data_IF_243251612910
#
_entry.id   IF_243251612910
#
_cell.length_a   1.000
_cell.length_b   1.000
_cell.length_c   1.000
_cell.angle_alpha   90.00
_cell.angle_beta   90.00
_cell.angle_gamma   90.00
#
_symmetry.space_group_name_H-M   'P 1'
#
loop_
_entity.id
_entity.type
_entity.pdbx_description
1 polymer ?
#
# COMPACT_ATOMS: atom_id res chain seq x y z
N UNK A 1 -24.92 6.90 20.77
CA UNK A 1 -24.67 5.64 19.54
C UNK A 1 -23.65 6.82 18.52
N UNK A 2 -24.42 7.95 18.26
CA UNK A 2 -23.55 8.34 17.06
C UNK A 2 -22.04 8.91 17.21
N UNK A 3 -21.86 9.26 19.00
CA UNK A 3 -20.10 9.33 19.69
C UNK A 3 -19.34 8.53 19.29
N UNK A 4 -19.98 6.84 19.49
CA UNK A 4 -18.99 5.47 19.20
C UNK A 4 -18.95 5.38 17.69
N UNK A 5 -19.69 5.65 16.96
CA UNK A 5 -19.34 5.88 15.21
C UNK A 5 -18.20 6.60 14.85
N UNK A 6 -18.32 7.63 15.54
CA UNK A 6 -17.21 9.07 15.14
C UNK A 6 -16.14 8.32 15.53
N UNK A 7 -15.71 7.55 16.92
CA UNK A 7 -14.64 7.13 17.40
C UNK A 7 -14.39 5.85 16.79
N UNK A 8 -15.06 4.82 16.44
CA UNK A 8 -14.76 3.81 15.20
C UNK A 8 -14.28 4.13 13.52
N UNK A 9 -14.95 5.02 13.09
CA UNK A 9 -14.54 5.26 11.96
C UNK A 9 -12.97 5.68 11.44
N UNK A 10 -12.14 6.17 12.45
CA UNK A 10 -11.07 6.60 12.27
C UNK A 10 -9.72 4.73 12.21
N UNK A 11 -10.34 4.16 13.49
CA UNK A 11 -10.35 2.91 13.76
C UNK A 11 -10.75 2.01 12.65
N UNK A 12 -11.59 2.08 11.71
CA UNK A 12 -11.71 0.95 10.67
C UNK A 12 -10.85 1.46 9.37
N UNK A 13 -10.23 2.08 9.66
CA UNK A 13 -9.47 2.59 7.95
C UNK A 13 -8.45 1.41 8.21
N UNK A 14 -7.60 1.71 9.07
CA UNK A 14 -6.53 0.12 9.48
C UNK A 14 -7.02 -0.87 8.68
N UNK A 15 -8.00 -1.73 9.58
CA UNK A 15 -8.77 -3.07 8.50
C UNK A 15 -8.85 -3.12 7.34
N UNK A 16 -9.52 -2.09 7.03
CA UNK A 16 -9.70 -1.54 5.56
C UNK A 16 -9.00 -1.68 4.62
N UNK A 17 -8.27 -0.43 5.07
CA UNK A 17 -6.91 -0.76 3.64
C UNK A 17 -5.99 -2.15 4.01
N UNK A 18 -6.06 -2.50 4.79
CA UNK A 18 -5.30 -3.86 4.92
C UNK A 18 -5.66 -4.91 4.53
N UNK A 19 -7.53 -4.95 4.04
CA UNK A 19 -7.86 -5.89 3.75
C UNK A 19 -8.10 -5.64 2.01
N UNK A 20 -8.42 -4.08 1.51
CA UNK A 20 -7.90 -3.05 0.46
C UNK A 20 -6.72 -3.73 -0.65
N UNK A 21 -6.24 -3.89 0.50
CA UNK A 21 -4.62 -3.93 -0.11
C UNK A 21 -3.67 -5.65 -0.25
N UNK A 22 -4.32 -6.12 0.54
CA UNK A 22 -4.50 -7.70 -0.29
C UNK A 22 -4.97 -8.31 -0.94
N UNK A 23 -6.07 -7.34 -1.36
CA UNK A 23 -7.05 -8.06 -2.29
C UNK A 23 -6.73 -7.26 -3.60
N UNK A 24 -6.10 -6.09 -3.81
CA UNK A 24 -5.04 -5.44 -4.76
C UNK A 24 -4.12 -6.30 -5.13
N UNK A 25 -2.92 -6.69 -4.29
CA UNK A 25 -1.66 -7.58 -4.41
C UNK A 25 -2.48 -8.94 -5.19
N UNK A 26 -3.64 -9.70 -4.28
CA UNK A 26 -4.36 -11.15 -5.05
C UNK A 26 -4.91 -10.63 -6.96
N UNK A 27 -5.22 -9.54 -6.86
CA UNK A 27 -6.05 -9.13 -8.33
C UNK A 27 -4.64 -8.95 -9.23
N UNK A 28 -3.74 -8.29 -8.72
CA UNK A 28 -2.30 -7.95 -10.17
C UNK A 28 -1.35 -9.06 -9.91
N UNK A 29 -1.01 -9.48 -8.45
CA UNK A 29 0.41 -10.06 -8.43
C UNK A 29 -0.39 -11.74 -8.23
N UNK A 30 -2.05 -12.15 -7.91
CA UNK A 30 -2.13 -13.49 -7.37
C UNK A 30 -2.67 -14.26 -8.38
N UNK A 31 -2.86 -14.04 -9.94
CA UNK A 31 -3.75 -14.38 -10.62
C UNK A 31 -2.44 -14.79 -12.13
N UNK A 32 -1.65 -14.07 -12.20
CA UNK A 32 -0.55 -14.57 -13.35
C UNK A 32 0.83 -14.56 -12.62
N UNK A 33 1.61 -15.94 -12.73
CA UNK A 33 2.47 -16.01 -12.06
C UNK A 33 3.72 -16.44 -13.08
N UNK A 34 3.42 -16.40 -14.55
CA UNK A 34 3.82 -17.10 -15.35
C UNK A 34 4.71 -16.84 -15.29
N UNK A 35 6.64 -17.37 -14.82
CA UNK A 35 7.81 -17.29 -15.47
C UNK A 35 7.77 -17.29 -16.79
N UNK A 36 8.54 -15.93 -17.71
CA UNK A 36 8.80 -15.81 -19.16
C UNK A 36 10.46 -16.42 -19.07
N UNK A 37 10.66 -17.34 -19.66
CA UNK A 37 12.30 -17.66 -20.25
C UNK A 37 12.44 -16.92 -21.67
N UNK A 38 13.75 -16.14 -21.40
CA UNK A 38 14.19 -15.38 -22.18
C UNK A 38 15.17 -16.15 -23.04
N UNK A 39 15.34 -15.71 -24.51
CA UNK A 39 16.12 -16.45 -25.26
C UNK A 39 17.64 -17.09 -24.76
N UNK A 40 18.11 -16.34 -23.66
CA UNK A 40 19.32 -16.58 -22.96
C UNK A 40 19.20 -17.41 -22.27
N UNK A 41 18.07 -18.60 -21.85
CA UNK A 41 17.55 -19.09 -20.87
C UNK A 41 17.58 -18.38 -19.34
N UNK A 42 17.32 -17.47 -19.62
CA UNK A 42 16.85 -16.21 -18.24
C UNK A 42 15.59 -16.45 -18.25
N UNK A 43 15.08 -16.90 -16.76
CA UNK A 43 13.66 -16.96 -16.53
C UNK A 43 13.88 -15.23 -15.53
N UNK A 44 12.62 -14.82 -16.16
CA UNK A 44 12.09 -13.43 -15.60
C UNK A 44 11.57 -13.90 -14.21
N UNK A 45 11.31 -12.73 -13.06
CA UNK A 45 10.34 -13.28 -12.05
C UNK A 45 9.15 -13.30 -12.46
N UNK A 46 8.27 -13.93 -11.22
CA UNK A 46 7.10 -14.35 -11.35
C UNK A 46 6.33 -13.49 -11.76
N UNK A 47 6.20 -11.96 -11.60
CA UNK A 47 5.84 -10.95 -11.43
C UNK A 47 5.95 -10.16 -12.73
N UNK A 48 5.75 -9.35 -13.39
CA UNK A 48 5.41 -8.69 -14.65
C UNK A 48 5.98 -7.06 -14.29
N UNK A 49 6.77 -5.98 -14.45
CA UNK A 49 6.90 -4.55 -14.14
C UNK A 49 5.10 -4.28 -14.07
N UNK A 50 4.29 -4.42 -15.49
CA UNK A 50 2.87 -3.60 -15.40
C UNK A 50 2.25 -4.18 -14.41
N UNK A 51 2.81 -5.48 -13.83
CA UNK A 51 1.10 -5.28 -12.44
C UNK A 51 1.84 -5.01 -11.61
N UNK A 52 2.98 -4.59 -11.41
CA UNK A 52 3.59 -4.42 -9.99
C UNK A 52 3.26 -2.49 -10.28
N UNK A 53 3.21 -2.09 -11.15
CA UNK A 53 2.82 -0.43 -11.61
C UNK A 53 1.19 -0.58 -11.59
N UNK A 54 0.61 -1.77 -11.80
CA UNK A 54 -1.11 -1.60 -11.42
C UNK A 54 -1.37 -1.45 -10.15
N UNK A 55 -0.48 -2.27 -9.38
CA UNK A 55 -0.97 -2.58 -8.03
C UNK A 55 -0.35 -1.36 -7.23
N UNK A 56 0.72 -0.48 -7.53
CA UNK A 56 0.98 0.62 -7.13
C UNK A 56 0.18 1.65 -7.36
N UNK A 57 -0.76 1.98 -8.53
CA UNK A 57 -1.56 2.96 -8.69
C UNK A 57 -2.73 2.81 -8.46
N UNK A 58 -3.10 1.71 -7.84
CA UNK A 58 -4.56 1.09 -7.45
C UNK A 58 -4.51 1.63 -6.26
N UNK A 59 -3.02 1.33 -5.51
CA UNK A 59 -3.04 1.44 -3.83
C UNK A 59 -2.99 3.10 -3.71
N UNK A 60 -2.55 3.64 -4.85
CA UNK A 60 -2.61 4.87 -4.34
C UNK A 60 -3.50 6.09 -4.36
N UNK A 61 -4.63 5.42 -5.01
CA UNK A 61 -5.94 6.15 -4.80
C UNK A 61 -6.40 5.99 -3.54
N UNK A 62 -6.63 4.90 -2.20
CA UNK A 62 -7.08 4.45 -1.15
C UNK A 62 -6.32 5.15 -0.33
N UNK A 63 -5.18 5.30 -0.41
CA UNK A 63 -3.68 5.93 0.25
C UNK A 63 -4.16 7.89 0.35
N UNK A 64 -4.15 8.02 -0.91
CA UNK A 64 -4.20 9.44 -1.44
C UNK A 64 -6.20 9.86 -0.25
N UNK A 65 -6.69 8.97 -0.49
CA UNK A 65 -7.94 9.43 0.21
C UNK A 65 -7.70 9.37 1.45
N UNK A 66 -7.03 8.68 2.21
CA UNK A 66 -6.83 8.39 3.94
C UNK A 66 -6.05 9.38 4.37
N UNK A 67 -4.80 9.94 3.57
CA UNK A 67 -4.53 10.80 3.62
C UNK A 67 -4.87 12.61 3.55
N UNK A 68 -5.92 12.08 2.62
CA UNK A 68 -6.87 13.07 1.77
C UNK A 68 -7.45 14.16 3.27
N UNK A 69 -7.97 13.20 4.21
CA UNK A 69 -8.95 13.05 5.16
C UNK A 69 -8.03 12.94 6.68
N UNK A 70 -7.09 13.47 6.54
CA UNK A 70 -5.74 13.55 8.11
C UNK A 70 -6.13 12.28 8.42
N UNK A 71 -5.91 11.18 8.06
CA UNK A 71 -6.38 9.46 8.34
C UNK A 71 -4.86 9.23 7.83
N UNK A 72 -3.98 9.83 8.69
CA UNK A 72 -2.15 9.12 7.83
C UNK A 72 -1.75 7.92 8.42
N UNK A 73 -1.99 8.11 10.26
CA UNK A 73 -1.49 6.62 10.65
C UNK A 73 -2.51 5.27 10.26
N UNK A 74 -3.67 5.74 9.86
CA UNK A 74 -4.50 4.57 9.04
C UNK A 74 -3.64 3.85 7.61
N UNK A 75 -3.47 4.73 6.84
CA UNK A 75 -2.90 5.35 5.60
C UNK A 75 -1.54 4.38 5.49
N UNK A 76 -1.04 5.45 6.36
CA UNK A 76 0.50 3.90 6.49
C UNK A 76 0.56 2.78 7.08
N UNK A 77 -0.34 2.64 8.49
CA UNK A 77 -0.66 0.97 9.14
C UNK A 77 -0.94 0.33 8.21
N UNK A 78 -2.31 0.61 7.92
CA UNK A 78 -3.19 -0.15 6.95
C UNK A 78 -2.68 -0.82 5.89
N UNK A 79 -1.81 -0.17 5.13
CA UNK A 79 -1.21 -0.07 3.63
C UNK A 79 -0.33 -1.51 3.98
N UNK A 80 0.99 -1.07 4.76
CA UNK A 80 2.27 -1.54 5.22
C UNK A 80 1.52 -2.86 5.91
N UNK A 81 0.98 -2.93 6.74
CA UNK A 81 0.64 -4.05 7.06
C UNK A 81 -0.26 -4.88 6.02
N UNK A 82 -1.28 -5.06 5.55
CA UNK A 82 -1.92 -5.43 4.49
C UNK A 82 -0.56 -5.89 3.27
N UNK A 83 -0.21 -5.30 3.25
CA UNK A 83 1.48 -5.93 2.14
C UNK A 83 2.01 -6.67 2.12
N UNK A 84 2.70 -6.42 4.05
CA UNK A 84 3.12 -7.63 4.49
C UNK A 84 2.92 -8.63 4.66
N UNK A 85 1.51 -8.40 5.03
CA UNK A 85 1.01 -10.07 5.23
C UNK A 85 0.59 -10.42 3.68
N UNK A 86 0.33 -9.95 2.61
CA UNK A 86 0.45 -10.47 1.57
C UNK A 86 1.67 -10.78 1.05
N UNK A 87 2.22 -10.37 1.02
CA UNK A 87 4.01 -10.64 0.57
C UNK A 87 4.32 -12.35 1.45
N UNK A 88 4.38 -12.15 2.83
CA UNK A 88 4.29 -13.75 3.47
C UNK A 88 3.86 -14.81 3.15
N UNK A 89 2.39 -14.35 2.86
CA UNK A 89 1.45 -15.55 2.13
C UNK A 89 2.03 -16.19 0.93
N UNK A 90 2.34 -15.16 -0.22
CA UNK A 90 2.73 -15.42 -1.32
C UNK A 90 4.05 -16.20 -1.20
N UNK A 91 5.02 -15.82 -0.31
CA UNK A 91 6.46 -16.15 -0.38
C UNK A 91 6.72 -17.01 0.59
N UNK A 92 5.74 -17.69 1.39
CA UNK A 92 5.74 -18.25 3.01
C UNK A 92 6.30 -19.81 2.34
N UNK A 93 6.08 -20.13 0.69
CA UNK A 93 6.51 -21.71 0.55
C UNK A 93 7.71 -21.82 0.53
N UNK A 94 8.67 -20.64 0.04
CA UNK A 94 10.06 -20.57 -0.16
C UNK A 94 10.85 -20.93 1.00
N UNK A 95 11.19 -21.99 0.82
CA UNK A 95 12.10 -23.46 1.55
C UNK A 95 13.20 -22.78 1.91
N UNK A 96 13.79 -21.68 0.96
CA UNK A 96 15.27 -20.88 1.36
C UNK A 96 15.47 -20.03 2.32
N UNK A 97 14.43 -19.12 2.70
CA UNK A 97 14.23 -18.84 4.06
C UNK A 97 14.59 -17.36 3.69
N UNK A 98 14.96 -16.91 2.34
CA UNK A 98 15.49 -15.96 1.44
C UNK A 98 14.01 -14.77 1.71
N UNK A 99 12.81 -15.42 1.70
CA UNK A 99 11.06 -14.96 1.69
C UNK A 99 11.32 -13.66 2.87
N UNK A 100 11.78 -14.06 4.18
CA UNK A 100 11.25 -13.04 5.41
C UNK A 100 12.72 -11.97 4.88
N UNK A 101 13.69 -11.77 3.97
CA UNK A 101 14.34 -10.49 3.15
C UNK A 101 13.23 -10.07 2.94
N UNK A 102 12.77 -11.02 1.78
CA UNK A 102 11.46 -9.77 0.32
C UNK A 102 10.38 -9.20 1.51
N UNK A 103 9.96 -10.06 2.68
CA UNK A 103 8.92 -9.54 3.20
C UNK A 103 9.36 -8.33 3.89
N UNK A 104 10.74 -8.26 4.91
CA UNK A 104 10.80 -7.65 5.43
C UNK A 104 11.46 -5.81 4.66
N UNK A 105 12.27 -6.06 3.21
CA UNK A 105 12.31 -4.96 2.39
C UNK A 105 10.71 -4.64 1.79
N UNK A 106 9.72 -5.31 1.74
CA UNK A 106 8.31 -4.75 1.55
C UNK A 106 7.41 -4.16 2.35
N UNK A 107 7.59 -4.42 3.81
CA UNK A 107 7.36 -3.98 4.85
C UNK A 107 7.95 -2.36 5.43
N UNK A 108 9.58 -2.57 5.33
CA UNK A 108 10.06 -0.91 4.96
C UNK A 108 9.90 0.19 4.07
N UNK A 109 9.59 -0.93 2.66
CA UNK A 109 9.62 -0.07 1.29
C UNK A 109 8.19 0.39 1.47
N UNK A 110 7.35 -0.17 2.08
CA UNK A 110 6.11 0.11 1.61
C UNK A 110 5.44 1.18 2.95
N UNK A 111 6.14 1.27 4.24
CA UNK A 111 6.30 2.12 5.05
C UNK A 111 6.78 3.13 5.23
N UNK A 112 7.71 3.32 4.40
CA UNK A 112 8.58 4.91 4.09
C UNK A 112 7.64 5.35 2.86
N UNK A 113 7.60 4.78 1.77
CA UNK A 113 6.68 5.34 0.83
C UNK A 113 5.44 5.93 1.26
N UNK A 114 4.66 4.76 2.00
CA UNK A 114 3.22 5.21 2.03
C UNK A 114 3.09 6.79 3.35
N UNK A 115 4.40 6.60 3.96
CA UNK A 115 5.08 7.82 5.30
C UNK A 115 5.18 9.01 4.27
N UNK A 116 6.25 9.10 3.62
CA UNK A 116 6.88 10.06 2.20
C UNK A 116 5.19 10.33 1.83
N UNK A 117 4.48 9.94 0.84
CA UNK A 117 3.22 10.40 0.26
C UNK A 117 2.19 10.84 0.79
N UNK A 118 2.07 10.33 2.40
CA UNK A 118 1.08 11.12 3.33
C UNK A 118 1.50 12.26 3.67
N UNK A 119 3.47 12.66 4.13
CA UNK A 119 3.43 14.15 4.90
C UNK A 119 3.63 14.94 3.28
N UNK A 120 3.31 14.72 1.79
CA UNK A 120 3.36 15.27 0.86
C UNK A 120 1.82 15.94 0.45
N UNK A 121 1.03 14.87 0.72
CA UNK A 121 -0.32 14.96 0.55
C UNK A 121 -1.01 16.01 1.82
N UNK A 122 -0.24 15.59 2.91
CA UNK A 122 -0.93 16.74 4.39
C UNK A 122 0.05 18.15 4.28
N UNK A 123 0.87 17.99 3.53
CA UNK A 123 1.67 19.46 3.12
C UNK A 123 1.03 20.36 2.24
N UNK A 124 0.72 19.99 1.12
CA UNK A 124 -0.27 20.69 0.23
C UNK A 124 -1.38 21.13 0.53
N UNK A 125 -1.93 20.25 1.52
CA UNK A 125 -3.13 20.25 1.66
C UNK A 125 -3.30 21.56 3.10
N UNK A 126 -2.40 21.63 3.62
CA UNK A 126 -1.90 22.97 4.57
C UNK A 126 -1.62 24.25 4.06
N UNK A 127 -1.40 24.17 2.83
CA UNK A 127 -0.68 25.47 2.08
C UNK A 127 -1.89 26.63 1.13
N UNK A 128 -3.49 25.87 1.86
CA UNK A 128 -4.15 26.57 1.06
C UNK A 128 -4.32 28.08 1.42
N UNK A 129 -4.79 29.03 -0.19
CA UNK A 129 -4.39 30.44 0.12
C UNK A 129 -4.73 31.01 1.33
N UNK A 130 -4.41 32.30 2.14
CA UNK A 130 -5.05 33.24 3.00
C UNK A 130 -5.70 33.73 2.49
N UNK A 131 -6.67 33.41 2.78
CA UNK A 131 -8.45 34.12 2.78
C UNK A 131 -7.65 35.78 2.84
N UNK A 132 -7.26 36.35 2.05
CA UNK A 132 -6.45 37.85 2.20
C UNK A 132 -8.37 38.54 2.22
N UNK A 133 -8.24 38.54 3.88
CA UNK A 133 -9.58 39.59 4.26
C UNK A 133 -9.70 40.82 3.70
N UNK A 134 -9.57 40.97 2.79
CA UNK A 134 -10.02 42.49 1.95
C UNK A 134 -11.23 43.17 3.13
N UNK A 135 -11.12 44.21 3.11
CA UNK A 135 -11.25 45.30 3.77
C UNK A 135 -11.58 45.53 5.57
#
# INVERSE_FOLDING_TARGET
>A
MRQRLLKLAPQLVIPVLALVTLAAWAAWLGWDQHRDVQPDGATTGPYEAWQVIGLVLTLLAPVYWAASRRYIAGAVLGTTVGLTVAAYYDWSDDASGLYMLGVGMVMVGSLATTALVSAVIASVKRGGPPTVAAE
#
